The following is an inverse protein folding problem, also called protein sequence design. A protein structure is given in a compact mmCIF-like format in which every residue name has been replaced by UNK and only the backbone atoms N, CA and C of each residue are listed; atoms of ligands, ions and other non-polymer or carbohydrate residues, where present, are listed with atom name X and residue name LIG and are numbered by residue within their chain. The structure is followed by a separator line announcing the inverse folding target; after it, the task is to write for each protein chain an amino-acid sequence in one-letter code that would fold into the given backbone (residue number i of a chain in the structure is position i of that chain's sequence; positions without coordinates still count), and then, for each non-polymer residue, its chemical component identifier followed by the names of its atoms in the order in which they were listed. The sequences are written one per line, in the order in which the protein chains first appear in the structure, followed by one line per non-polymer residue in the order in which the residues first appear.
data_IF_542924174391
#
_entry.id   IF_542924174391
#
_cell.length_a   1.000
_cell.length_b   1.000
_cell.length_c   1.000
_cell.angle_alpha   90.00
_cell.angle_beta   90.00
_cell.angle_gamma   90.00
#
_symmetry.space_group_name_H-M   'P 1'
#
loop_
_entity.id
_entity.type
_entity.pdbx_description
1 polymer ?
#
# COMPACT_ATOMS: atom_id res chain seq x y z
N UNK A 1 -8.75 -9.08 -6.03
CA UNK A 1 -7.46 -9.64 -5.07
C UNK A 1 -7.04 -7.76 -4.55
N UNK A 2 -6.27 -7.25 -3.59
CA UNK A 2 -5.63 -6.12 -3.70
C UNK A 2 -3.79 -5.50 -3.48
N UNK A 3 -3.73 -4.96 -4.28
CA UNK A 3 -2.31 -4.27 -4.29
C UNK A 3 -1.95 -3.15 -3.66
N UNK A 4 -0.96 -3.07 -3.14
CA UNK A 4 -0.61 -1.91 -2.38
C UNK A 4 0.84 -1.53 -2.94
N UNK A 5 0.68 -0.01 -3.53
CA UNK A 5 1.57 0.78 -4.10
C UNK A 5 2.01 2.14 -3.27
N UNK A 6 3.50 1.90 -3.02
CA UNK A 6 3.95 3.34 -2.96
C UNK A 6 5.46 3.75 -3.57
N UNK A 7 5.92 4.69 -3.24
CA UNK A 7 7.18 5.06 -3.78
C UNK A 7 8.45 4.43 -2.29
N UNK A 8 9.70 4.77 -2.91
CA UNK A 8 10.90 5.03 -1.81
C UNK A 8 10.71 5.48 -0.68
N UNK A 9 9.88 7.12 -0.95
CA UNK A 9 10.13 8.21 0.47
C UNK A 9 10.19 7.19 1.81
N UNK A 10 9.19 6.22 1.50
CA UNK A 10 8.99 5.60 3.05
C UNK A 10 10.42 5.56 3.77
N UNK A 11 11.26 5.18 2.80
CA UNK A 11 12.64 4.50 3.32
C UNK A 11 13.86 5.12 3.36
N UNK A 12 13.44 6.83 3.26
CA UNK A 12 15.02 7.67 3.83
C UNK A 12 14.72 8.15 5.19
N UNK A 13 16.07 8.68 5.49
CA UNK A 13 16.30 8.66 7.23
C UNK A 13 15.35 9.50 7.75
N UNK A 14 14.67 10.35 7.32
CA UNK A 14 14.13 11.34 7.80
C UNK A 14 12.91 10.46 8.61
N UNK A 15 12.55 11.55 10.23
CA UNK A 15 10.96 11.30 11.16
C UNK A 15 10.20 11.07 10.45
N UNK A 16 9.64 12.03 9.65
CA UNK A 16 8.33 11.54 8.65
C UNK A 16 8.35 10.23 8.10
N UNK A 17 9.76 9.85 7.61
CA UNK A 17 9.82 7.88 6.81
C UNK A 17 10.02 7.55 7.73
N UNK A 18 10.57 7.15 8.88
CA UNK A 18 10.42 6.45 10.02
C UNK A 18 9.01 6.13 10.27
N UNK A 19 8.27 7.18 10.89
CA UNK A 19 6.47 6.87 10.97
C UNK A 19 5.62 6.70 9.72
N UNK A 20 6.01 6.90 8.53
CA UNK A 20 5.03 6.02 7.49
C UNK A 20 5.39 4.97 7.22
N UNK A 21 6.72 4.90 7.47
CA UNK A 21 7.38 3.09 7.62
C UNK A 21 6.63 2.48 8.71
N UNK A 22 6.63 3.14 10.07
CA UNK A 22 6.03 2.17 10.90
C UNK A 22 4.40 1.74 11.05
N UNK A 23 3.70 2.80 10.09
CA UNK A 23 2.25 3.30 9.72
C UNK A 23 1.89 1.90 8.96
N UNK A 24 2.90 1.85 7.44
CA UNK A 24 2.52 1.08 6.63
C UNK A 24 2.91 -0.15 7.25
N UNK A 25 4.27 -0.58 7.86
CA UNK A 25 4.38 -1.91 8.44
C UNK A 25 2.85 -2.40 9.66
N UNK A 26 2.01 -1.59 10.85
CA UNK A 26 1.13 -1.87 11.53
C UNK A 26 -0.11 -2.47 10.24
N UNK A 27 -0.31 -2.10 9.02
CA UNK A 27 -1.19 -1.60 7.68
C UNK A 27 -0.65 -3.18 7.59
N UNK A 28 -0.01 -3.16 6.87
CA UNK A 28 0.60 -4.83 6.39
C UNK A 28 0.36 -5.74 6.96
N UNK A 29 0.28 -5.86 8.50
CA UNK A 29 0.09 -6.65 9.47
C UNK A 29 -1.06 -7.13 9.74
N UNK A 30 -1.99 -6.18 9.78
CA UNK A 30 -3.57 -6.42 10.15
C UNK A 30 -4.03 -6.39 9.09
N UNK A 31 -3.87 -6.55 7.82
CA UNK A 31 -4.31 -7.18 6.68
C UNK A 31 -3.96 -7.94 5.81
N UNK A 32 -4.85 -9.08 5.22
CA UNK A 32 -4.55 -10.06 3.91
C UNK A 32 -3.96 -9.18 2.57
N UNK A 33 -2.67 -9.12 2.46
CA UNK A 33 -2.20 -8.37 1.16
C UNK A 33 -0.87 -8.94 0.77
N UNK A 34 -1.19 -9.61 -0.48
CA UNK A 34 -0.65 -10.07 -1.19
C UNK A 34 1.25 -9.63 -1.72
N UNK A 35 0.59 -8.04 -2.44
CA UNK A 35 1.40 -7.62 -3.02
C UNK A 35 1.87 -6.37 -2.64
N UNK A 36 3.09 -5.80 -2.44
CA UNK A 36 3.46 -4.66 -2.17
C UNK A 36 4.50 -3.92 -2.93
N UNK A 37 4.17 -3.24 -4.26
CA UNK A 37 5.03 -2.93 -5.24
C UNK A 37 5.50 -1.48 -5.41
N UNK A 38 6.82 -1.43 -5.28
CA UNK A 38 7.40 -0.24 -4.45
C UNK A 38 8.34 0.53 -5.93
N UNK A 39 8.50 1.44 -6.38
CA UNK A 39 8.71 2.51 -6.97
C UNK A 39 10.50 3.13 -6.62
N UNK A 40 10.72 2.69 -6.78
CA UNK A 40 12.33 2.81 -6.11
C UNK A 40 12.95 3.80 -7.28
N UNK A 41 13.60 5.18 -6.61
CA UNK A 41 13.99 6.52 -7.52
C UNK A 41 15.65 6.21 -7.30
N UNK A 42 15.59 6.25 -5.48
CA UNK A 42 16.82 6.80 -4.81
C UNK A 42 17.16 4.97 -3.99
N UNK A 43 18.38 5.48 -3.98
CA UNK A 43 19.48 4.35 -2.91
C UNK A 43 18.93 4.38 -1.84
N UNK A 44 17.67 3.17 -1.88
CA UNK A 44 17.12 3.05 -0.31
C UNK A 44 16.73 1.06 -0.56
N UNK A 45 17.22 0.84 -1.29
CA UNK A 45 16.90 -1.09 -1.46
C UNK A 45 17.04 -1.82 -0.37
N UNK A 46 18.39 -1.34 0.56
CA UNK A 46 19.04 -1.89 1.35
C UNK A 46 17.98 -1.99 3.11
N UNK A 47 17.26 -0.50 2.89
CA UNK A 47 16.34 -0.35 3.75
C UNK A 47 15.30 -0.60 3.16
N UNK A 48 14.73 -0.92 2.21
CA UNK A 48 13.67 -1.92 1.86
C UNK A 48 14.10 -3.45 2.19
N UNK A 49 14.77 -3.98 1.75
CA UNK A 49 15.30 -5.21 2.26
C UNK A 49 15.06 -5.51 3.57
N UNK A 50 14.70 -4.65 4.59
CA UNK A 50 14.94 -5.01 6.15
C UNK A 50 13.71 -4.82 6.32
N UNK A 51 13.08 -3.96 5.72
CA UNK A 51 11.43 -3.71 6.26
C UNK A 51 10.88 -4.93 5.17
N UNK A 52 11.80 -5.64 4.13
CA UNK A 52 10.70 -6.86 4.16
C UNK A 52 11.07 -7.91 4.80
N UNK A 53 12.27 -8.28 5.11
CA UNK A 53 12.60 -9.51 6.21
C UNK A 53 11.99 -9.30 7.44
N UNK A 54 11.40 -8.21 8.04
CA UNK A 54 10.51 -7.78 9.45
C UNK A 54 8.95 -8.30 8.67
N UNK A 55 8.67 -8.32 7.76
CA UNK A 55 7.55 -8.72 7.07
C UNK A 55 7.57 -10.34 7.12
N UNK A 56 8.81 -10.74 6.55
CA UNK A 56 8.53 -11.99 5.92
C UNK A 56 7.61 -12.72 6.44
N UNK A 57 7.30 -13.14 7.96
CA UNK A 57 5.98 -14.14 8.11
C UNK A 57 4.61 -13.72 7.75
N UNK A 58 4.43 -12.34 7.08
CA UNK A 58 2.67 -12.43 6.55
C UNK A 58 2.99 -12.23 5.21
N UNK A 59 3.68 -13.23 4.30
CA UNK A 59 3.84 -13.42 3.26
C UNK A 59 3.05 -12.42 1.90
N UNK A 60 3.58 -11.75 1.80
CA UNK A 60 3.67 -10.35 0.98
C UNK A 60 4.77 -10.65 0.06
N UNK A 61 4.43 -10.51 -1.11
CA UNK A 61 5.03 -10.32 -2.01
C UNK A 61 5.80 -8.88 -2.14
N UNK A 62 7.13 -9.02 -2.61
CA UNK A 62 7.28 -7.14 -2.68
C UNK A 62 7.96 -7.49 -4.04
N UNK A 63 7.92 -6.27 -4.90
CA UNK A 63 8.19 -6.07 -5.82
C UNK A 63 9.14 -4.85 -5.98
N UNK A 64 10.13 -4.59 -6.71
CA UNK A 64 10.75 -3.30 -6.94
C UNK A 64 10.98 -3.16 -8.30
N UNK A 65 10.96 -1.45 -8.90
CA UNK A 65 11.40 -1.01 -9.95
C UNK A 65 12.46 -1.50 -10.26
N UNK A 66 13.24 -1.76 -11.44
CA UNK A 66 12.18 -1.41 -13.01
C UNK A 66 11.62 -3.03 -13.82
N UNK A 67 10.27 -3.10 -13.32
CA UNK A 67 9.86 -4.51 -14.05
C UNK A 67 8.14 -4.53 -14.42
N UNK A 68 7.92 -5.20 -15.24
CA UNK A 68 6.91 -5.73 -15.51
C UNK A 68 6.37 -6.53 -14.51
N UNK A 69 4.95 -6.52 -13.74
CA UNK A 69 4.68 -7.67 -13.01
C UNK A 69 3.13 -8.43 -13.36
N UNK A 70 3.03 -9.18 -13.70
CA UNK A 70 1.67 -9.91 -13.99
C UNK A 70 0.92 -10.37 -12.44
N UNK A 71 -0.09 -9.95 -12.26
CA UNK A 71 -1.05 -10.06 -11.31
C UNK A 71 -2.44 -10.23 -11.30
N UNK A 72 -2.64 -11.56 -11.09
CA UNK A 72 -4.05 -11.94 -11.53
C UNK A 72 -4.64 -11.67 -13.34
N UNK A 73 -4.08 -11.95 -13.94
CA UNK A 73 -3.82 -11.29 -15.28
C UNK A 73 -3.76 -10.40 -15.65
N UNK A 74 -3.35 -9.57 -15.19
CA UNK A 74 -3.22 -7.93 -15.66
C UNK A 74 -1.80 -8.02 -15.43
N UNK A 75 -0.99 -6.88 -16.27
CA UNK A 75 -0.07 -6.71 -16.69
C UNK A 75 0.07 -5.10 -15.94
N UNK A 76 1.29 -5.06 -15.02
CA UNK A 76 1.36 -3.64 -14.34
C UNK A 76 3.21 -3.65 -14.28
N UNK A 77 3.19 -2.35 -14.97
CA UNK A 77 4.33 -1.86 -15.19
C UNK A 77 4.86 -0.86 -14.36
N UNK A 78 5.97 -1.27 -13.40
CA UNK A 78 6.45 -0.41 -12.32
C UNK A 78 7.89 -0.20 -12.56
N UNK A 79 7.36 1.35 -12.67
CA UNK A 79 8.95 2.13 -13.34
C UNK A 79 9.28 2.74 -11.95
N UNK A 80 10.42 3.41 -11.91
CA UNK A 80 11.22 3.94 -10.66
C UNK A 80 10.31 4.87 -10.27
N UNK A 81 9.24 5.68 -10.84
CA UNK A 81 8.83 7.00 -10.21
C UNK A 81 6.99 6.52 -9.92
N UNK A 82 6.67 5.67 -11.40
CA UNK A 82 4.89 5.67 -11.18
C UNK A 82 5.06 3.70 -11.51
N UNK A 83 3.19 3.38 -11.21
CA UNK A 83 2.90 2.02 -11.61
C UNK A 83 2.02 2.40 -12.60
N UNK A 84 2.25 1.74 -13.75
CA UNK A 84 1.21 2.03 -15.13
C UNK A 84 0.74 0.97 -15.12
N UNK A 85 -1.04 1.05 -14.95
CA UNK A 85 -1.87 -0.04 -15.52
C UNK A 85 -2.34 0.22 -16.50
N UNK A 86 -3.28 -0.57 -17.61
CA UNK A 86 -3.33 -0.56 -18.94
C UNK A 86 -4.08 0.98 -19.54
N UNK A 87 -4.94 1.52 -18.65
CA UNK A 87 -5.87 2.98 -18.55
C UNK A 87 -5.26 4.01 -17.93
N UNK A 88 -4.07 3.79 -17.02
CA UNK A 88 -3.78 5.30 -15.96
C UNK A 88 -2.48 4.98 -15.40
N UNK A 89 -1.85 5.96 -15.36
CA UNK A 89 -0.08 5.82 -14.81
C UNK A 89 -0.96 7.03 -13.12
N UNK A 90 -0.38 5.90 -12.05
CA UNK A 90 -0.19 6.25 -10.86
C UNK A 90 1.57 6.57 -9.89
N UNK A 91 1.28 7.68 -9.65
CA UNK A 91 2.50 8.25 -8.90
C UNK A 91 2.59 7.90 -7.42
N UNK A 92 3.65 7.81 -6.71
CA UNK A 92 3.45 7.80 -5.65
C UNK A 92 4.19 9.08 -5.08
N UNK A 93 3.96 9.50 -3.64
CA UNK A 93 4.06 10.12 -2.63
C UNK A 93 4.16 9.96 -1.55
N UNK A 94 5.36 10.81 -0.65
CA UNK A 94 5.50 10.41 0.66
C UNK A 94 4.30 10.95 1.43
N UNK A 95 3.90 9.90 2.20
CA UNK A 95 2.92 9.38 2.81
C UNK A 95 1.98 8.94 2.97
N UNK A 96 2.01 8.49 1.62
CA UNK A 96 0.73 7.99 0.68
C UNK A 96 0.86 6.37 0.89
N UNK A 97 -0.25 5.76 0.34
CA UNK A 97 -0.56 4.72 -0.36
C UNK A 97 -1.40 4.50 -1.40
N UNK A 98 -1.36 3.89 -2.13
CA UNK A 98 -2.58 3.51 -3.05
C UNK A 98 -3.13 2.22 -2.91
N UNK A 99 -4.01 1.70 -3.35
CA UNK A 99 -4.77 0.35 -2.81
C UNK A 99 -5.43 0.27 -4.63
N UNK A 100 -5.25 -0.50 -5.23
CA UNK A 100 -5.57 -1.27 -6.11
C UNK A 100 -6.39 -2.37 -6.26
N UNK A 101 -7.64 -2.99 -6.65
CA UNK A 101 -8.36 -3.34 -6.60
C UNK A 101 -7.80 -4.48 -8.40
N UNK A 102 -7.56 -5.49 -8.28
CA UNK A 102 -7.09 -5.99 -9.49
C UNK A 102 -7.97 -6.61 -10.40
N UNK A 103 -9.63 -7.11 -9.71
CA UNK A 103 -10.38 -7.09 -10.67
C UNK A 103 -11.02 -5.93 -11.48
N UNK A 104 -11.37 -4.97 -10.47
CA UNK A 104 -12.03 -3.85 -11.16
C UNK A 104 -10.93 -3.16 -11.72
N UNK A 105 -9.49 -2.87 -11.59
CA UNK A 105 -9.04 -1.63 -12.12
C UNK A 105 -8.88 -0.61 -11.41
N UNK A 106 -10.02 -0.72 -10.15
CA UNK A 106 -10.21 0.78 -9.64
C UNK A 106 -8.65 1.04 -8.60
N UNK A 107 -8.49 2.33 -8.61
CA UNK A 107 -7.87 2.28 -7.47
C UNK A 107 -8.20 3.67 -6.48
N UNK A 108 -7.18 3.86 -5.14
CA UNK A 108 -7.39 4.93 -4.21
C UNK A 108 -6.18 4.82 -3.23
N UNK A 109 -6.07 6.23 -3.02
CA UNK A 109 -5.31 7.12 -2.40
C UNK A 109 -5.47 7.26 -1.11
N UNK A 110 -4.57 6.32 0.25
CA UNK A 110 -4.52 6.87 1.02
C UNK A 110 -3.07 7.66 1.61
N UNK A 111 -4.05 8.22 2.48
CA UNK A 111 -2.97 9.10 3.13
C UNK A 111 -2.52 8.92 4.64
N UNK A 112 -1.34 8.25 4.93
CA UNK A 112 -1.40 7.73 6.13
C UNK A 112 -0.91 8.89 6.99
N UNK A 113 -0.33 10.47 6.78
CA UNK A 113 -0.14 11.49 7.67
C UNK A 113 -0.89 12.25 8.39
N UNK A 114 -1.97 11.39 8.06
CA UNK A 114 -3.78 12.49 8.66
C UNK A 114 -4.15 11.19 9.80
N UNK A 115 -3.62 10.34 9.93
CA UNK A 115 -3.83 9.41 11.29
C UNK A 115 -3.07 9.92 12.01
N UNK A 116 -3.24 9.45 13.52
CA UNK A 116 -2.98 10.18 14.76
C UNK A 116 -2.22 9.23 15.03
N UNK A 117 -0.91 8.90 16.04
CA UNK A 117 0.33 8.12 16.31
C UNK A 117 -0.43 6.87 16.84
N UNK A 118 -1.59 6.88 17.98
CA UNK A 118 -1.79 5.49 18.64
C UNK A 118 -2.55 4.33 17.96
N UNK A 119 -2.02 3.43 18.00
CA UNK A 119 -2.21 1.82 17.36
C UNK A 119 -3.33 1.43 17.27
N UNK A 120 -4.58 1.71 17.76
CA UNK A 120 -6.25 1.62 17.55
C UNK A 120 -6.81 2.85 17.20
N UNK A 121 -6.38 4.10 16.96
CA UNK A 121 -7.10 4.83 16.12
C UNK A 121 -6.62 4.58 14.50
N UNK A 122 -5.18 4.55 13.87
CA UNK A 122 -5.34 4.13 12.92
C UNK A 122 -6.00 3.11 12.08
N UNK A 123 -6.14 1.56 12.67
CA UNK A 123 -6.50 0.49 12.14
C UNK A 123 -8.38 1.09 11.92
N UNK A 124 -8.69 1.49 12.92
CA UNK A 124 -10.17 1.81 12.85
C UNK A 124 -10.75 2.70 11.60
N UNK A 125 -9.78 3.69 11.91
CA UNK A 125 -10.22 4.93 10.80
C UNK A 125 -9.76 4.39 9.70
N UNK A 126 -8.80 3.66 8.83
CA UNK A 126 -8.45 2.96 7.93
C UNK A 126 -9.49 1.86 7.40
N UNK A 127 -9.83 1.08 8.34
CA UNK A 127 -10.72 0.19 8.27
C UNK A 127 -12.50 1.06 7.53
N UNK A 128 -12.82 1.88 8.47
CA UNK A 128 -13.94 2.39 8.45
C UNK A 128 -14.46 3.42 7.28
N UNK A 129 -12.43 4.33 7.10
CA UNK A 129 -12.69 4.90 5.29
C UNK A 129 -12.47 4.27 3.98
N UNK A 130 -11.86 2.76 4.81
CA UNK A 130 -12.09 1.77 3.07
C UNK A 130 -13.58 1.07 3.03
N UNK A 131 -14.19 1.04 4.22
CA UNK A 131 -15.24 0.26 4.19
C UNK A 131 -16.69 1.21 3.64
N UNK A 132 -16.86 2.81 3.72
CA UNK A 132 -17.37 3.80 3.66
C UNK A 132 -17.32 3.72 2.07
N UNK A 133 -15.72 4.14 1.42
CA UNK A 133 -15.41 4.04 -0.42
C UNK A 133 -16.06 2.86 -0.50
N UNK A 134 -15.67 1.72 -0.06
CA UNK A 134 -16.63 0.82 -0.98
C UNK A 134 -18.18 0.48 -0.91
N UNK A 135 -18.06 1.05 -0.30
CA UNK A 135 -20.35 1.13 0.04
C UNK A 135 -20.91 -0.42 0.60
N UNK A 136 -19.38 -0.65 1.58
CA UNK A 136 -20.06 -1.56 2.27
C UNK A 136 -20.42 -1.55 3.70
N UNK A 137 -21.62 -0.51 3.85
CA UNK A 137 -22.08 -0.47 4.59
C UNK A 137 -22.95 -1.02 5.81
N UNK A 138 -22.63 -1.31 6.68
CA UNK A 138 -23.17 -2.68 7.39
C UNK A 138 -25.15 -2.46 7.35
N UNK A 139 -25.47 -1.94 6.96
CA UNK A 139 -26.83 -1.66 6.73
C UNK A 139 -28.11 -2.44 6.53
N UNK A 140 -27.34 -3.84 6.48
CA UNK A 140 -28.15 -4.95 6.17
C UNK A 140 -28.40 -6.33 7.62
N UNK A 141 -27.41 -5.89 8.68
CA UNK A 141 -27.53 -6.69 9.89
C UNK A 141 -28.37 -6.61 10.99
N UNK A 142 -29.60 -5.89 10.60
CA UNK A 142 -30.53 -5.56 11.99
C UNK A 142 -32.30 -5.70 11.17
N UNK A 143 -32.22 -7.11 10.03
CA UNK A 143 -33.52 -7.26 9.72
C UNK A 143 -33.62 -8.78 9.57
N UNK A 144 -33.51 -9.57 10.29
CA UNK A 144 -34.09 -11.15 10.48
C UNK A 144 -34.04 -11.62 12.08
#
# INVERSE_FOLDING_TARGET
MKIYYIDDSFFTHSEFARQMAYKLEVLLRENEINYLLISVSKNTEKEIKRFEERLKKFKIEFKLSTQTVEIDGNSFLLTNNTLRMPNEEIRGFAGTLCVIDTTTLKWKRIYLDLFPDEETDIITLLTEAIEESLGLDDSNREKS
#
